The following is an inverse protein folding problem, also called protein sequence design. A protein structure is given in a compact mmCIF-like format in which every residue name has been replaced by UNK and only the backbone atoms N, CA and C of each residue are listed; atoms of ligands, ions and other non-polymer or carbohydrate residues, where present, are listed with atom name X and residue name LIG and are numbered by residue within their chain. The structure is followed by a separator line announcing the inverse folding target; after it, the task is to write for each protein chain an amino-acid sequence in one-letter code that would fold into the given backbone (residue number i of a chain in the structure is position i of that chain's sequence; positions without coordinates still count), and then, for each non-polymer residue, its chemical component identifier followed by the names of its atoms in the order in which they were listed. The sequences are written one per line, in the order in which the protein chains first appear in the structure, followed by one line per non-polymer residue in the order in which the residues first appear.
data_IF_787665351992
#
_entry.id   IF_787665351992
#
_cell.length_a   1.000
_cell.length_b   1.000
_cell.length_c   1.000
_cell.angle_alpha   90.00
_cell.angle_beta   90.00
_cell.angle_gamma   90.00
#
_symmetry.space_group_name_H-M   'P 1'
#
loop_
_entity.id
_entity.type
_entity.pdbx_description
1 polymer ?
#
# COMPACT_ATOMS: atom_id res chain seq x y z
N UNK A 1 -47.05 14.36 56.44
CA UNK A 1 -45.13 15.20 56.48
C UNK A 1 -45.59 14.62 54.41
N UNK A 2 -45.39 15.88 53.86
CA UNK A 2 -45.30 16.17 52.55
C UNK A 2 -44.05 16.71 51.87
N UNK A 3 -43.16 15.65 51.30
CA UNK A 3 -42.21 16.20 51.27
C UNK A 3 -42.25 17.04 49.30
N UNK A 4 -42.53 18.25 49.43
CA UNK A 4 -42.33 19.03 48.16
C UNK A 4 -41.02 18.72 46.93
N UNK A 5 -41.25 18.06 45.90
CA UNK A 5 -40.01 17.77 45.04
C UNK A 5 -39.74 18.74 44.09
N UNK A 6 -38.51 19.72 45.03
CA UNK A 6 -38.42 21.37 43.45
C UNK A 6 -37.90 20.40 42.37
N UNK A 7 -38.79 20.64 41.31
CA UNK A 7 -38.03 20.44 40.19
C UNK A 7 -37.14 21.34 39.94
N UNK A 8 -36.20 21.21 39.42
CA UNK A 8 -34.67 22.14 38.95
C UNK A 8 -34.94 22.69 37.44
N UNK A 9 -35.67 23.86 37.44
CA UNK A 9 -35.88 24.53 35.69
C UNK A 9 -34.65 24.24 35.71
N UNK A 10 -33.90 23.17 34.94
CA UNK A 10 -33.16 23.61 33.86
C UNK A 10 -33.36 24.13 32.75
N UNK A 11 -32.09 24.94 32.62
CA UNK A 11 -32.67 26.09 31.23
C UNK A 11 -31.75 24.90 29.93
N UNK A 12 -32.33 25.52 28.78
CA UNK A 12 -32.83 24.39 27.98
C UNK A 12 -31.36 24.40 26.86
N UNK A 13 -31.12 25.79 27.04
CA UNK A 13 -29.64 26.15 27.03
C UNK A 13 -28.52 25.22 27.23
N UNK A 14 -28.65 24.70 28.87
CA UNK A 14 -27.64 23.61 29.43
C UNK A 14 -27.83 22.21 29.11
N UNK A 15 -29.46 22.27 28.69
CA UNK A 15 -29.16 20.70 28.17
C UNK A 15 -29.06 20.39 26.93
N UNK A 16 -29.29 21.17 25.69
CA UNK A 16 -28.75 21.24 24.33
C UNK A 16 -26.70 21.55 24.76
N UNK A 17 -26.38 22.10 25.49
CA UNK A 17 -24.61 21.95 26.15
C UNK A 17 -24.40 20.77 26.19
N UNK A 18 -24.97 20.08 27.15
CA UNK A 18 -24.91 18.84 27.55
C UNK A 18 -25.04 17.49 26.73
N UNK A 19 -26.10 17.41 26.12
CA UNK A 19 -26.07 16.83 25.11
C UNK A 19 -24.79 16.94 23.50
N UNK A 20 -24.52 18.43 23.26
CA UNK A 20 -23.82 18.00 22.45
C UNK A 20 -22.27 17.89 22.81
N UNK A 21 -22.07 17.92 24.12
CA UNK A 21 -20.37 17.46 24.50
C UNK A 21 -20.62 15.64 24.67
N UNK A 22 -21.64 15.31 24.86
CA UNK A 22 -21.85 13.73 24.54
C UNK A 22 -21.37 13.13 23.70
N UNK A 23 -21.85 14.07 22.42
CA UNK A 23 -21.91 13.43 20.87
C UNK A 23 -20.27 13.65 20.13
N UNK A 24 -19.46 14.34 21.20
CA UNK A 24 -18.18 15.09 20.80
C UNK A 24 -17.46 13.57 21.37
N UNK A 25 -17.15 12.70 22.28
CA UNK A 25 -16.84 11.73 22.39
C UNK A 25 -16.80 10.41 22.35
N UNK A 26 -17.96 10.43 21.15
CA UNK A 26 -17.88 8.68 20.42
C UNK A 26 -17.11 8.75 19.14
N UNK A 27 -16.57 9.97 18.43
CA UNK A 27 -16.02 9.76 17.15
C UNK A 27 -14.67 9.37 17.43
N UNK A 28 -13.78 9.40 18.62
CA UNK A 28 -12.18 9.00 19.03
C UNK A 28 -11.93 7.45 19.12
N UNK A 29 -12.83 6.36 18.33
CA UNK A 29 -12.80 5.10 18.56
C UNK A 29 -13.17 3.92 17.18
N UNK A 30 -12.46 4.86 16.35
CA UNK A 30 -12.46 4.30 14.79
C UNK A 30 -11.13 4.43 14.08
N UNK A 31 -10.23 4.40 15.20
CA UNK A 31 -8.54 4.07 14.04
C UNK A 31 -8.77 2.98 14.14
N UNK A 32 -9.10 2.23 12.84
CA UNK A 32 -7.95 0.88 12.25
C UNK A 32 -6.71 0.53 12.59
N UNK A 33 -6.23 0.27 13.84
CA UNK A 33 -5.04 0.11 13.87
C UNK A 33 -4.42 -0.98 13.06
N UNK A 34 -3.78 -0.92 11.72
CA UNK A 34 -3.10 -1.61 11.17
C UNK A 34 -1.87 -2.77 12.01
N UNK A 35 -1.98 -3.71 12.31
CA UNK A 35 -1.20 -4.42 12.96
C UNK A 35 0.74 -3.52 12.03
N UNK A 36 1.23 -3.58 13.33
CA UNK A 36 2.62 -3.10 12.83
C UNK A 36 3.57 -3.94 11.90
N UNK A 37 3.92 -2.58 10.56
CA UNK A 37 4.54 -3.68 9.57
C UNK A 37 6.04 -4.69 10.23
N UNK A 38 6.15 -5.55 9.70
CA UNK A 38 7.17 -6.47 9.79
C UNK A 38 8.05 -6.36 9.01
N UNK A 39 9.29 -6.22 9.69
CA UNK A 39 10.58 -6.00 9.15
C UNK A 39 11.36 -6.92 8.04
N UNK A 40 10.58 -7.61 7.52
CA UNK A 40 11.22 -8.81 6.89
C UNK A 40 11.30 -9.07 5.48
N UNK A 41 11.68 -7.48 5.04
CA UNK A 41 11.49 -7.65 3.35
C UNK A 41 12.74 -8.50 2.59
N UNK A 42 11.82 -8.77 1.94
CA UNK A 42 12.81 -8.96 0.28
C UNK A 42 12.54 -8.92 -0.87
N UNK A 43 13.47 -8.92 -2.02
CA UNK A 43 13.78 -8.44 -2.93
C UNK A 43 12.54 -9.12 -3.67
N UNK A 44 11.42 -8.76 -4.51
CA UNK A 44 10.61 -8.93 -5.26
C UNK A 44 10.90 -10.22 -6.49
N UNK A 45 10.26 -10.90 -6.92
CA UNK A 45 10.78 -11.87 -7.87
C UNK A 45 10.63 -11.39 -8.91
N UNK A 46 10.21 -10.48 -9.33
CA UNK A 46 10.47 -9.87 -11.02
C UNK A 46 11.40 -8.39 -10.74
N UNK A 47 12.04 -8.45 -10.02
CA UNK A 47 13.45 -7.64 -10.15
C UNK A 47 14.43 -7.40 -11.20
N UNK A 48 14.75 -6.97 -11.80
CA UNK A 48 16.32 -7.31 -12.30
C UNK A 48 17.03 -7.91 -11.99
N UNK A 49 17.54 -8.44 -12.61
CA UNK A 49 18.59 -8.89 -12.34
C UNK A 49 19.46 -7.81 -11.31
N UNK A 50 20.14 -8.88 -10.22
CA UNK A 50 21.04 -7.38 -9.15
C UNK A 50 20.36 -6.78 -8.81
N UNK A 51 18.95 -6.30 -8.76
CA UNK A 51 18.13 -5.05 -7.92
C UNK A 51 17.63 -5.71 -6.57
N UNK A 52 17.50 -4.88 -5.51
CA UNK A 52 16.69 -4.65 -4.18
C UNK A 52 15.62 -4.63 -4.54
N UNK A 53 15.17 -3.57 -4.88
CA UNK A 53 13.99 -3.41 -5.19
C UNK A 53 13.41 -2.92 -6.21
N UNK A 54 11.57 -2.98 -6.29
CA UNK A 54 11.05 -3.33 -4.87
C UNK A 54 10.97 -4.39 -4.52
N UNK A 55 10.84 -4.39 -2.77
CA UNK A 55 10.89 -5.62 -1.30
C UNK A 55 9.52 -5.91 -1.39
N UNK A 56 9.28 -6.89 -1.04
CA UNK A 56 7.94 -7.30 -0.45
C UNK A 56 8.34 -8.16 0.53
N UNK A 57 7.51 -8.09 2.05
CA UNK A 57 7.29 -8.48 3.45
C UNK A 57 6.31 -9.62 3.39
N UNK A 58 6.35 -10.66 4.78
CA UNK A 58 5.32 -11.51 4.58
C UNK A 58 3.75 -11.30 4.45
N UNK A 59 3.41 -10.13 4.76
CA UNK A 59 2.49 -9.38 5.05
C UNK A 59 1.93 -8.77 4.08
N UNK A 60 2.69 -8.61 2.61
CA UNK A 60 2.12 -8.16 1.87
C UNK A 60 2.56 -6.70 1.53
N UNK A 61 3.33 -6.01 2.23
CA UNK A 61 3.32 -4.71 2.30
C UNK A 61 4.93 -4.87 1.05
N UNK A 62 4.78 -3.47 0.09
CA UNK A 62 5.32 -3.20 -1.04
C UNK A 62 6.23 -2.17 -0.41
N UNK A 63 7.84 -2.47 -0.75
CA UNK A 63 8.54 -1.06 -0.21
C UNK A 63 9.56 -0.95 -1.46
N UNK A 64 9.71 0.69 -1.95
CA UNK A 64 9.95 1.13 -3.21
C UNK A 64 11.29 2.05 -2.89
N UNK A 65 12.61 2.05 -3.68
CA UNK A 65 13.46 2.90 -4.19
C UNK A 65 13.79 3.71 -4.91
N UNK A 66 13.43 4.82 -5.58
CA UNK A 66 13.77 5.40 -6.35
C UNK A 66 15.03 6.49 -6.58
N UNK A 67 15.45 6.34 -7.12
CA UNK A 67 16.82 7.22 -7.13
C UNK A 67 16.38 8.72 -7.94
N UNK A 68 16.57 10.00 -7.11
CA UNK A 68 15.60 10.67 -8.03
C UNK A 68 15.80 11.96 -7.96
N UNK A 69 17.45 12.36 -7.15
CA UNK A 69 17.70 13.43 -6.64
C UNK A 69 16.97 15.25 -6.87
N UNK A 70 17.02 15.41 -8.12
CA UNK A 70 16.37 16.51 -8.66
C UNK A 70 15.22 16.95 -8.54
N UNK A 71 14.07 15.66 -8.40
CA UNK A 71 12.37 15.26 -8.59
C UNK A 71 12.23 16.03 -7.16
N UNK A 72 10.99 17.01 -7.08
CA UNK A 72 10.04 17.34 -6.67
C UNK A 72 8.98 16.70 -5.90
N UNK A 73 8.87 15.47 -6.40
CA UNK A 73 7.50 14.45 -5.92
C UNK A 73 7.89 13.13 -6.47
N UNK A 74 7.98 12.01 -5.61
CA UNK A 74 7.65 11.19 -6.63
C UNK A 74 6.88 10.12 -5.51
N UNK A 75 6.73 9.32 -6.81
CA UNK A 75 5.11 8.37 -5.71
C UNK A 75 5.41 6.95 -7.24
N UNK A 76 4.45 5.83 -6.53
CA UNK A 76 4.17 4.82 -7.12
C UNK A 76 2.70 4.66 -7.28
N UNK A 77 2.26 3.84 -8.40
CA UNK A 77 1.07 4.00 -8.74
C UNK A 77 0.25 2.90 -8.04
N UNK A 78 0.95 2.13 -7.01
CA UNK A 78 0.41 1.04 -6.67
C UNK A 78 0.40 1.19 -4.77
N UNK A 79 -0.48 0.60 -4.13
CA UNK A 79 -1.13 1.00 -2.83
C UNK A 79 -2.49 1.11 -2.59
N UNK A 80 -2.93 0.81 -1.28
CA UNK A 80 -3.88 1.44 -0.89
C UNK A 80 -4.32 2.82 -0.74
N UNK A 81 -2.90 3.78 -1.37
CA UNK A 81 -3.41 5.54 -1.07
C UNK A 81 -4.68 5.57 -2.07
N UNK A 82 -5.78 4.96 -2.42
CA UNK A 82 -6.86 5.43 -3.59
C UNK A 82 -6.01 6.01 -4.85
N UNK A 83 -6.61 6.71 -5.38
CA UNK A 83 -5.92 7.56 -6.70
C UNK A 83 -4.81 7.84 -6.88
N UNK A 84 -4.18 7.97 -5.14
CA UNK A 84 -3.07 9.12 -5.25
C UNK A 84 -1.77 7.48 -5.39
N UNK A 85 -1.74 6.41 -5.18
CA UNK A 85 -1.21 5.27 -4.47
C UNK A 85 0.19 5.85 -3.64
N UNK A 86 1.18 5.18 -3.61
CA UNK A 86 1.95 5.28 -2.51
C UNK A 86 2.84 6.42 -2.48
N UNK A 87 2.80 7.26 -1.72
CA UNK A 87 3.83 8.56 -1.82
C UNK A 87 5.47 8.09 -1.03
N UNK A 88 6.27 8.65 -2.09
CA UNK A 88 7.55 8.08 -1.34
C UNK A 88 8.57 9.63 -0.63
N UNK A 89 9.40 9.20 0.16
CA UNK A 89 9.71 10.70 0.76
C UNK A 89 11.42 10.76 0.56
N UNK A 90 11.42 11.72 0.23
CA UNK A 90 13.66 11.84 0.58
C UNK A 90 13.93 12.35 0.89
N UNK A 91 14.96 11.03 0.75
CA UNK A 91 16.24 11.29 1.81
C UNK A 91 17.17 12.40 1.44
N UNK A 92 18.18 12.24 2.09
CA UNK A 92 19.44 13.36 2.54
C UNK A 92 20.42 12.95 0.68
N UNK A 93 20.12 12.18 0.76
CA UNK A 93 21.09 11.15 -0.83
C UNK A 93 20.35 11.18 -2.03
N UNK A 94 18.75 12.16 -1.91
CA UNK A 94 18.03 12.29 -2.75
C UNK A 94 17.56 11.10 -3.63
N UNK A 95 17.63 9.94 -2.68
CA UNK A 95 16.83 8.80 -2.75
C UNK A 95 15.50 8.62 -2.34
N UNK A 96 14.69 8.35 -2.66
CA UNK A 96 13.07 8.23 -2.59
C UNK A 96 12.85 6.92 -1.96
N UNK A 97 12.13 6.90 -0.71
CA UNK A 97 11.53 5.99 -0.38
C UNK A 97 10.56 5.59 -0.18
N UNK A 98 9.40 4.80 -0.11
CA UNK A 98 8.10 4.17 0.90
C UNK A 98 8.07 3.24 0.52
N UNK A 99 6.85 2.84 1.53
CA UNK A 99 6.39 1.55 1.79
C UNK A 99 4.43 1.80 1.86
N UNK A 100 3.76 0.73 1.00
CA UNK A 100 2.38 1.01 1.11
C UNK A 100 1.68 0.64 2.24
N UNK A 101 0.56 1.80 2.18
CA UNK A 101 -0.03 2.16 3.73
C UNK A 101 -0.52 1.05 3.92
N UNK A 102 -1.05 0.11 3.43
CA UNK A 102 -1.69 -1.53 3.51
C UNK A 102 -0.70 -2.33 2.87
N UNK A 103 -1.46 -4.13 3.36
CA UNK A 103 -1.28 -5.32 2.62
C UNK A 103 -1.83 -4.62 0.67
N UNK A 104 -1.15 -5.71 -0.09
CA UNK A 104 -1.41 -5.46 -1.37
C UNK A 104 -2.42 -7.05 -1.59
N UNK A 105 -3.05 -6.78 -2.47
CA UNK A 105 -3.85 -8.44 -2.90
C UNK A 105 -2.47 -9.35 -3.25
N UNK A 106 -2.62 -10.37 -2.97
CA UNK A 106 -1.72 -11.46 -3.53
C UNK A 106 -1.78 -11.56 -4.97
N UNK A 107 -0.44 -11.80 -5.69
CA UNK A 107 -0.41 -11.86 -7.14
C UNK A 107 0.24 -10.60 -7.91
N UNK A 108 -0.16 -10.83 -9.09
CA UNK A 108 0.94 -9.95 -9.54
C UNK A 108 0.39 -8.59 -10.14
N UNK A 109 1.32 -7.68 -10.08
CA UNK A 109 0.48 -6.11 -10.10
C UNK A 109 1.01 -5.00 -10.97
N UNK A 110 0.70 -4.60 -11.80
CA UNK A 110 1.46 -3.59 -12.53
C UNK A 110 1.53 -2.07 -12.08
N UNK A 111 2.41 -1.63 -12.22
CA UNK A 111 2.46 -0.74 -11.56
C UNK A 111 3.21 0.42 -12.36
N UNK A 112 3.40 1.24 -12.52
CA UNK A 112 4.57 3.13 -12.27
C UNK A 112 4.99 4.12 -11.40
N UNK A 113 6.33 4.30 -12.09
CA UNK A 113 6.70 5.26 -10.60
C UNK A 113 6.35 6.72 -11.82
N UNK A 114 5.88 7.98 -10.60
CA UNK A 114 5.37 8.91 -11.20
C UNK A 114 6.20 10.01 -10.78
N UNK A 115 7.16 10.64 -11.41
CA UNK A 115 8.43 11.45 -11.11
C UNK A 115 7.51 13.28 -11.76
N UNK A 116 7.18 13.97 -10.71
CA UNK A 116 6.93 15.73 -11.08
C UNK A 116 5.88 15.27 -12.22
N UNK A 117 4.91 14.46 -11.99
CA UNK A 117 4.27 14.51 -13.01
C UNK A 117 3.90 13.38 -14.32
N UNK A 118 5.24 13.28 -14.49
CA UNK A 118 5.72 12.50 -15.91
C UNK A 118 5.74 11.02 -15.24
N UNK A 119 5.16 9.81 -15.73
CA UNK A 119 4.87 8.24 -15.88
C UNK A 119 6.25 7.66 -16.39
N UNK A 120 6.74 6.70 -15.67
CA UNK A 120 7.84 6.33 -15.95
C UNK A 120 7.99 4.73 -15.06
N UNK A 121 8.54 3.90 -16.23
CA UNK A 121 8.49 2.49 -15.54
C UNK A 121 9.99 2.46 -14.39
N UNK A 122 9.96 1.70 -13.28
CA UNK A 122 10.68 1.34 -12.95
C UNK A 122 11.60 0.66 -13.58
N UNK A 123 13.02 0.89 -13.17
CA UNK A 123 14.58 0.62 -13.58
C UNK A 123 14.82 -0.72 -12.55
N UNK A 124 14.11 -0.85 -11.65
CA UNK A 124 14.45 -2.11 -10.69
C UNK A 124 13.69 -3.19 -11.20
N UNK A 125 12.93 -3.10 -12.02
CA UNK A 125 11.92 -4.46 -11.81
C UNK A 125 11.80 -4.25 -13.41
N UNK A 126 11.26 -5.69 -13.42
CA UNK A 126 10.91 -6.61 -14.84
C UNK A 126 9.61 -5.58 -15.63
N UNK A 127 9.48 -5.59 -17.24
CA UNK A 127 8.51 -4.67 -17.65
C UNK A 127 7.34 -5.85 -18.49
N UNK A 128 6.57 -5.81 -18.14
CA UNK A 128 5.42 -6.48 -18.91
C UNK A 128 4.26 -5.45 -20.04
N UNK A 129 3.98 -6.07 -20.86
CA UNK A 129 2.96 -5.42 -22.00
C UNK A 129 1.22 -6.00 -21.21
N UNK A 130 1.50 -4.98 -21.09
CA UNK A 130 -0.27 -4.95 -20.63
C UNK A 130 -1.17 -4.25 -20.88
N UNK A 131 -2.14 -4.15 -20.95
CA UNK A 131 -3.32 -2.90 -21.01
C UNK A 131 -2.92 -1.44 -22.26
N UNK A 132 -2.39 -2.15 -23.18
CA UNK A 132 -2.04 -1.90 -24.31
C UNK A 132 -0.42 -0.74 -24.02
N UNK A 133 0.22 -1.18 -23.14
CA UNK A 133 1.64 -0.34 -22.89
C UNK A 133 2.48 -1.07 -21.92
N UNK A 134 3.81 -1.03 -22.06
CA UNK A 134 4.82 -1.57 -20.77
C UNK A 134 4.53 -0.67 -19.75
N UNK A 135 4.13 -1.75 -18.21
CA UNK A 135 4.73 -1.40 -17.07
C UNK A 135 5.28 -2.04 -16.42
N UNK A 136 5.76 -1.30 -15.07
CA UNK A 136 6.22 -2.38 -14.29
C UNK A 136 5.63 -3.47 -13.71
N UNK A 137 5.85 -4.91 -13.24
CA UNK A 137 5.90 -5.99 -12.34
C UNK A 137 6.14 -5.85 -11.23
N UNK A 138 5.35 -6.34 -10.25
CA UNK A 138 5.89 -7.16 -8.50
C UNK A 138 4.91 -7.95 -8.44
N UNK A 139 5.19 -8.91 -7.92
CA UNK A 139 4.69 -10.39 -7.48
C UNK A 139 4.12 -10.12 -6.21
N UNK A 140 3.88 -10.42 -5.00
CA UNK A 140 2.82 -10.68 -4.12
C UNK A 140 2.60 -11.91 -3.61
N UNK A 141 3.78 -12.29 -2.91
CA UNK A 141 3.30 -13.82 -2.80
C UNK A 141 1.97 -14.44 -2.44
N UNK A 142 1.60 -15.68 -3.07
CA UNK A 142 0.39 -16.00 -2.58
C UNK A 142 0.94 -16.74 -1.38
N UNK A 143 -0.35 -17.37 -0.48
CA UNK A 143 -0.11 -18.73 0.12
C UNK A 143 -0.36 -19.60 -0.25
N UNK A 144 -0.88 -19.91 -1.49
CA UNK A 144 -0.84 -21.50 -2.08
C UNK A 144 -0.23 -21.28 -3.24
N UNK A 145 1.52 -20.87 -2.96
CA UNK A 145 2.13 -20.80 -4.20
C UNK A 145 2.50 -22.41 -4.71
N UNK A 146 2.36 -23.01 -3.93
CA UNK A 146 2.14 -24.48 -4.72
C UNK A 146 1.68 -25.26 -6.07
N UNK A 147 0.23 -23.77 -5.85
CA UNK A 147 -0.42 -24.34 -7.04
C UNK A 147 0.29 -24.22 -9.05
N UNK A 148 1.06 -23.09 -8.04
CA UNK A 148 1.92 -22.85 -9.61
C UNK A 148 3.71 -22.95 -9.40
N UNK A 149 3.94 -23.30 -8.68
CA UNK A 149 5.12 -24.13 -8.31
C UNK A 149 5.85 -25.31 -9.38
N UNK A 150 6.46 -24.60 -10.05
CA UNK A 150 7.57 -25.51 -10.89
C UNK A 150 7.69 -27.21 -10.05
N UNK A 151 6.77 -28.19 -10.53
CA UNK A 151 6.98 -29.59 -9.86
C UNK A 151 7.56 -30.73 -10.85
N UNK A 152 7.95 -31.25 -10.29
CA UNK A 152 8.47 -33.21 -11.45
C UNK A 152 7.15 -33.45 -12.16
N UNK A 153 6.88 -32.79 -13.54
CA UNK A 153 5.90 -33.15 -13.46
C UNK A 153 6.40 -33.68 -14.94
N UNK A 154 5.70 -34.28 -15.69
CA UNK A 154 6.27 -35.34 -17.17
C UNK A 154 6.09 -33.88 -18.21
N UNK A 155 6.67 -33.31 -18.82
CA UNK A 155 6.91 -32.17 -19.29
C UNK A 155 6.64 -32.70 -21.15
N UNK A 156 6.37 -32.11 -22.09
CA UNK A 156 6.11 -32.51 -23.60
C UNK A 156 7.42 -32.27 -24.28
N UNK A 157 7.53 -32.76 -25.52
CA UNK A 157 8.71 -31.76 -26.34
C UNK A 157 8.14 -30.98 -27.00
N UNK A 158 9.05 -29.38 -27.25
CA UNK A 158 8.38 -27.94 -28.00
C UNK A 158 9.92 -28.50 -28.96
N UNK A 159 8.98 -28.70 -30.03
CA UNK A 159 9.39 -28.41 -31.36
C UNK A 159 9.28 -27.45 -32.21
N UNK A 160 10.28 -26.79 -32.45
CA UNK A 160 10.28 -25.17 -33.68
C UNK A 160 10.32 -26.12 -34.98
N UNK A 161 9.04 -25.51 -35.41
CA UNK A 161 8.73 -25.75 -37.16
C UNK A 161 9.09 -23.94 -37.29
N UNK A 162 9.68 -24.64 -38.80
CA UNK A 162 10.32 -23.52 -39.42
C UNK A 162 9.30 -23.39 -41.08
#
# INVERSE_FOLDING_TARGET
MIYKLKFLKMNIKTLLFAFLSMVCCDISLAQSTLPPVIEDFKPSSLNQPGQEYPQVNSQGYARFKIIAPAADSVRVSLGLGGRGGTKLEKAEDGTWMGTTEGPLDEGFHYYNVKIDGGKFNDPGAMNFFGSTRWESGIEIPAHDQDFYALKSVPHGNVQQVL
#
